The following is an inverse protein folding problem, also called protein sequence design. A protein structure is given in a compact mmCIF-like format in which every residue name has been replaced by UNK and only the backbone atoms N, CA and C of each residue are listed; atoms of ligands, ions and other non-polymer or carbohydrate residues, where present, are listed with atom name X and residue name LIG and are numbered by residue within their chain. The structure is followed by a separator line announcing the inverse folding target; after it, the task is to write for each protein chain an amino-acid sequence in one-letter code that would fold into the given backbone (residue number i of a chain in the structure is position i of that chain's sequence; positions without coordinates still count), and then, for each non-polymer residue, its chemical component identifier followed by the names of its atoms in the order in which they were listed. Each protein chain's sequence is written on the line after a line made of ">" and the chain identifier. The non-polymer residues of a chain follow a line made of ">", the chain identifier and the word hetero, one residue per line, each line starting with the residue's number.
data_IF_679083091851
#
_entry.id   IF_679083091851
#
_cell.length_a   1.000
_cell.length_b   1.000
_cell.length_c   1.000
_cell.angle_alpha   90.00
_cell.angle_beta   90.00
_cell.angle_gamma   90.00
#
_symmetry.space_group_name_H-M   'P 1'
#
loop_
_entity.id
_entity.type
_entity.pdbx_description
1 polymer ?
#
# COMPACT_ATOMS: atom_id res chain seq x y z
N UNK A 1 -2.91 -47.15 -1.24
CA UNK A 1 -2.73 -46.14 -0.19
C UNK A 1 -2.26 -44.74 -0.41
N UNK A 2 -2.43 -43.97 -1.56
CA UNK A 2 -1.89 -42.71 -2.13
C UNK A 2 -3.45 -41.60 -2.11
N UNK A 3 -4.73 -42.46 -2.05
CA UNK A 3 -5.97 -41.33 -2.13
C UNK A 3 -6.46 -40.48 -0.84
N UNK A 4 -6.12 -40.95 0.47
CA UNK A 4 -6.57 -41.16 1.70
C UNK A 4 -5.57 -39.83 2.26
N UNK A 5 -4.61 -39.85 1.69
CA UNK A 5 -4.16 -38.41 2.29
C UNK A 5 -4.10 -37.16 1.07
N UNK A 6 -5.09 -37.47 0.10
CA UNK A 6 -4.94 -36.27 -0.60
C UNK A 6 -6.83 -35.55 -0.13
N UNK A 7 -7.30 -36.29 0.20
CA UNK A 7 -8.57 -36.27 0.54
C UNK A 7 -8.80 -35.36 1.72
N UNK A 8 -7.63 -35.45 2.95
CA UNK A 8 -7.37 -35.42 4.35
C UNK A 8 -6.83 -33.51 3.90
N UNK A 9 -6.10 -33.40 2.86
CA UNK A 9 -5.30 -31.98 2.67
C UNK A 9 -6.57 -31.23 2.01
N UNK A 10 -6.98 -31.97 1.47
CA UNK A 10 -8.27 -31.04 1.08
C UNK A 10 -9.50 -30.76 2.46
N UNK A 11 -9.32 -31.27 3.22
CA UNK A 11 -10.51 -30.91 4.06
C UNK A 11 -10.00 -29.95 5.05
N UNK A 12 -8.34 -30.14 5.00
CA UNK A 12 -7.29 -28.72 5.91
C UNK A 12 -7.86 -27.81 5.10
N UNK A 13 -7.79 -28.24 3.75
CA UNK A 13 -7.74 -26.14 3.60
C UNK A 13 -9.21 -25.83 3.05
N UNK A 14 -10.45 -26.59 3.38
CA UNK A 14 -11.31 -26.08 3.35
C UNK A 14 -12.04 -25.42 4.48
N UNK A 15 -10.97 -26.09 6.44
CA UNK A 15 -11.11 -25.52 7.26
C UNK A 15 -10.48 -23.94 7.58
N UNK A 16 -9.30 -23.88 6.53
CA UNK A 16 -8.98 -22.79 6.63
C UNK A 16 -9.30 -21.52 6.20
N UNK A 17 -10.69 -21.81 5.46
CA UNK A 17 -11.27 -20.83 4.50
C UNK A 17 -12.20 -20.11 5.73
N UNK A 18 -12.24 -20.11 6.91
CA UNK A 18 -13.29 -19.32 7.92
C UNK A 18 -12.45 -18.87 9.00
N UNK A 19 -11.07 -18.44 8.11
CA UNK A 19 -10.63 -17.20 9.24
C UNK A 19 -10.95 -15.74 8.67
N UNK A 20 -11.78 -15.51 9.77
CA UNK A 20 -12.26 -14.08 9.01
C UNK A 20 -11.20 -12.88 9.67
N UNK A 21 -10.55 -12.95 8.37
CA UNK A 21 -9.87 -11.48 8.77
C UNK A 21 -10.48 -10.56 9.63
N UNK A 22 -10.19 -9.88 10.45
CA UNK A 22 -10.01 -8.92 11.57
C UNK A 22 -9.94 -7.67 10.60
N UNK A 23 -10.48 -7.13 9.51
CA UNK A 23 -9.37 -5.81 9.14
C UNK A 23 -9.22 -4.89 9.84
N UNK A 24 -7.99 -4.47 9.96
CA UNK A 24 -7.26 -3.53 10.57
C UNK A 24 -7.89 -2.14 10.38
N UNK A 25 -8.40 -1.51 11.40
CA UNK A 25 -8.83 0.21 11.57
C UNK A 25 -7.51 0.86 11.43
N UNK A 26 -7.45 1.56 10.30
CA UNK A 26 -6.35 2.50 10.68
C UNK A 26 -7.09 3.66 10.19
N UNK A 27 -7.21 4.52 11.27
CA UNK A 27 -7.85 6.20 11.07
C UNK A 27 -7.28 7.08 10.74
N UNK A 28 -5.56 7.23 10.50
CA UNK A 28 -5.21 7.46 9.53
C UNK A 28 -5.03 7.30 7.88
N UNK A 29 -5.71 6.49 7.33
CA UNK A 29 -6.38 5.71 6.29
C UNK A 29 -7.16 7.20 5.30
N UNK A 30 -7.70 7.53 6.31
CA UNK A 30 -8.97 8.79 6.58
C UNK A 30 -8.23 9.91 6.15
N UNK A 31 -7.16 10.21 6.45
CA UNK A 31 -6.26 11.79 6.06
C UNK A 31 -6.03 11.56 4.79
N UNK A 32 -5.50 10.37 3.72
CA UNK A 32 -5.34 10.40 2.59
C UNK A 32 -6.23 10.01 1.69
N UNK A 33 -6.83 11.04 0.38
CA UNK A 33 -7.72 10.40 -0.22
C UNK A 33 -8.21 9.05 -0.80
N UNK A 34 -6.44 8.50 -1.22
CA UNK A 34 -6.17 6.93 -2.10
C UNK A 34 -6.24 6.14 -0.93
N UNK A 35 -6.24 6.41 0.74
CA UNK A 35 -5.75 5.69 1.63
C UNK A 35 -4.21 5.52 2.18
N UNK A 36 -3.93 4.62 3.01
CA UNK A 36 -2.62 4.19 3.29
C UNK A 36 -1.83 3.57 2.39
N UNK A 37 -0.55 4.48 1.84
CA UNK A 37 0.09 3.51 0.46
C UNK A 37 0.99 2.72 1.09
N UNK A 38 1.17 1.27 0.59
CA UNK A 38 1.95 0.30 1.21
C UNK A 38 3.07 0.51 0.32
N UNK A 39 4.26 0.25 1.15
CA UNK A 39 5.66 0.18 0.79
C UNK A 39 5.40 -1.30 -0.70
N UNK A 40 6.37 -0.70 -1.81
CA UNK A 40 6.34 -1.82 -2.87
C UNK A 40 7.44 -2.87 -2.22
N UNK A 41 7.90 -3.34 -1.49
CA UNK A 41 9.00 -4.27 -0.86
C UNK A 41 8.67 -5.80 -0.50
N UNK A 42 9.52 -6.71 -1.48
CA UNK A 42 8.84 -7.46 -0.74
C UNK A 42 9.22 -8.75 0.06
N UNK A 43 9.02 -9.46 0.34
CA UNK A 43 9.94 -10.05 1.78
C UNK A 43 10.98 -9.99 2.12
N UNK A 44 11.64 -10.95 1.03
CA UNK A 44 13.21 -10.25 1.24
C UNK A 44 13.49 -9.46 1.82
N UNK A 45 13.25 -7.73 0.83
CA UNK A 45 13.32 -6.44 1.01
C UNK A 45 13.02 -6.12 2.38
N UNK A 46 11.69 -6.52 3.10
CA UNK A 46 11.28 -5.83 4.37
C UNK A 46 11.87 -7.05 5.52
N UNK A 47 12.23 -8.38 4.87
CA UNK A 47 13.45 -8.45 6.06
C UNK A 47 14.78 -7.11 6.01
N UNK A 48 15.08 -6.99 5.64
CA UNK A 48 16.27 -6.01 5.25
C UNK A 48 15.43 -4.47 6.04
N UNK A 49 14.76 -4.49 6.79
CA UNK A 49 14.41 -3.65 6.63
C UNK A 49 13.83 -2.47 5.82
N UNK A 50 13.59 -2.73 4.53
CA UNK A 50 12.71 -2.02 3.48
C UNK A 50 13.93 -2.00 2.90
N UNK A 51 15.24 -2.46 2.78
CA UNK A 51 16.07 -1.93 1.92
C UNK A 51 15.70 -2.62 0.71
N UNK A 52 15.70 -2.10 -0.82
CA UNK A 52 15.39 -3.19 -1.46
C UNK A 52 16.52 -1.85 -2.96
N UNK A 53 16.45 -0.65 -2.75
CA UNK A 53 16.77 -0.11 -3.95
C UNK A 53 18.33 0.03 -4.57
N UNK A 54 19.34 -0.56 -3.60
CA UNK A 54 20.16 -0.99 -3.85
C UNK A 54 20.66 -2.31 -3.32
N UNK A 55 19.72 -3.01 -2.95
CA UNK A 55 19.58 -4.52 -2.84
C UNK A 55 19.08 -5.61 -3.61
N UNK A 56 20.31 -5.93 -4.87
CA UNK A 56 19.74 -6.95 -5.75
C UNK A 56 20.20 -8.35 -5.70
N UNK A 57 19.19 -9.08 -5.59
CA UNK A 57 19.51 -10.74 -5.29
C UNK A 57 19.22 -11.95 -6.38
N UNK A 58 20.12 -12.89 -6.01
CA UNK A 58 19.90 -13.87 -7.57
C UNK A 58 19.10 -15.29 -7.79
N UNK A 59 18.03 -14.82 -6.36
CA UNK A 59 17.09 -15.63 -5.91
C UNK A 59 15.62 -14.80 -6.06
N UNK A 60 15.46 -13.76 -5.21
CA UNK A 60 14.78 -12.84 -5.30
C UNK A 60 14.23 -11.64 -5.70
N UNK A 61 13.14 -11.30 -6.50
CA UNK A 61 12.80 -10.48 -7.23
C UNK A 61 12.60 -9.27 -6.31
N UNK A 62 12.93 -8.41 -6.92
CA UNK A 62 12.79 -6.87 -6.38
C UNK A 62 11.92 -5.86 -7.06
N UNK A 63 11.12 -5.47 -6.71
CA UNK A 63 10.07 -4.53 -7.00
C UNK A 63 10.53 -2.80 -6.89
N UNK A 64 11.09 -2.77 -5.58
CA UNK A 64 11.38 -1.29 -5.63
C UNK A 64 12.74 -0.51 -6.95
N UNK A 65 13.79 -1.20 -7.06
CA UNK A 65 14.33 -0.85 -7.97
C UNK A 65 14.01 -1.67 -9.26
N UNK A 66 13.93 -1.47 -10.25
CA UNK A 66 13.43 -2.35 -11.83
C UNK A 66 14.82 -2.74 -12.54
N UNK A 67 16.06 -1.71 -11.44
CA UNK A 67 17.62 -2.20 -12.83
C UNK A 67 17.96 -3.10 -11.52
N UNK A 68 17.81 -3.30 -10.57
CA UNK A 68 18.59 -4.65 -9.77
C UNK A 68 17.71 -6.05 -10.15
N UNK A 69 16.82 -5.79 -11.22
CA UNK A 69 15.94 -7.13 -11.65
C UNK A 69 17.67 -7.85 -12.27
N UNK A 70 18.55 -7.65 -12.75
CA UNK A 70 19.33 -7.92 -13.58
C UNK A 70 20.28 -9.29 -12.79
N UNK A 71 20.10 -8.88 -11.44
CA UNK A 71 21.07 -9.82 -10.46
C UNK A 71 20.15 -10.89 -10.83
N UNK A 72 18.49 -11.04 -10.74
CA UNK A 72 18.03 -12.38 -10.99
C UNK A 72 18.06 -13.73 -11.67
N UNK A 73 19.12 -14.66 -11.79
CA UNK A 73 19.58 -15.56 -12.28
C UNK A 73 18.72 -16.60 -12.68
N UNK A 74 17.10 -16.69 -12.24
CA UNK A 74 16.53 -17.88 -12.89
C UNK A 74 15.50 -17.24 -12.90
N UNK A 75 14.47 -17.95 -13.37
CA UNK A 75 12.96 -17.90 -13.50
C UNK A 75 12.32 -18.08 -12.40
N UNK A 76 11.97 -16.95 -11.51
CA UNK A 76 11.80 -16.87 -10.40
C UNK A 76 9.94 -16.61 -10.01
N UNK A 77 9.08 -17.71 -9.21
CA UNK A 77 8.07 -17.01 -8.92
C UNK A 77 7.83 -17.00 -7.62
N UNK A 78 7.47 -15.55 -6.83
CA UNK A 78 7.34 -15.32 -5.74
C UNK A 78 5.65 -14.84 -5.39
N UNK A 79 5.32 -15.23 -3.83
CA UNK A 79 4.39 -14.52 -3.36
C UNK A 79 4.29 -14.55 -2.06
N UNK A 80 4.05 -13.09 -1.54
CA UNK A 80 4.38 -12.70 -0.28
C UNK A 80 2.92 -13.05 0.79
N UNK A 81 2.88 -12.95 1.44
CA UNK A 81 1.91 -12.79 2.78
C UNK A 81 2.62 -11.68 3.77
N UNK A 82 1.97 -10.48 4.01
CA UNK A 82 2.46 -9.91 5.06
C UNK A 82 1.01 -9.63 6.72
N UNK A 83 1.67 -9.70 7.22
CA UNK A 83 0.56 -9.47 8.80
C UNK A 83 0.82 -8.04 9.42
N UNK A 84 -0.04 -7.50 9.88
CA UNK A 84 0.23 -6.19 10.94
C UNK A 84 -0.32 -6.17 11.96
N UNK A 85 0.29 -5.81 13.03
CA UNK A 85 -0.87 -5.45 14.35
C UNK A 85 -0.72 -4.28 14.81
N UNK A 86 -1.58 -3.73 14.65
CA UNK A 86 -1.49 -2.38 15.47
C UNK A 86 -2.29 -1.92 16.59
N UNK A 87 -1.81 -1.20 17.38
CA UNK A 87 -2.45 -0.65 18.83
C UNK A 87 -2.82 0.50 19.13
N UNK A 88 -3.69 1.17 18.76
CA UNK A 88 -4.30 2.37 19.17
C UNK A 88 -4.38 2.95 20.23
N UNK A 89 -3.74 3.76 21.06
CA UNK A 89 -3.97 4.24 22.15
C UNK A 89 -4.66 5.44 22.43
N UNK A 90 -5.24 5.97 23.38
CA UNK A 90 -5.86 7.55 23.19
C UNK A 90 -5.84 7.51 25.01
N UNK A 91 -6.38 8.97 25.24
CA UNK A 91 -6.30 8.76 26.66
C UNK A 91 -7.24 7.93 27.68
N UNK A 92 -8.06 7.44 27.03
CA UNK A 92 -9.20 6.50 27.64
C UNK A 92 -9.73 5.36 27.66
N UNK A 93 -8.88 5.02 26.39
CA UNK A 93 -8.99 3.58 25.55
C UNK A 93 -7.72 3.01 24.61
N UNK A 94 -7.74 1.67 24.76
CA UNK A 94 -6.72 0.85 24.04
C UNK A 94 -7.79 -0.02 23.26
N UNK A 95 -7.33 -0.09 21.50
CA UNK A 95 -7.64 -1.00 21.02
C UNK A 95 -6.28 -1.80 20.22
N UNK A 96 -6.52 -2.62 20.17
CA UNK A 96 -5.39 -3.60 18.90
C UNK A 96 -6.30 -4.38 18.37
N UNK A 97 -5.78 -4.26 17.15
CA UNK A 97 -6.29 -4.81 15.25
C UNK A 97 -5.00 -5.22 14.84
N UNK A 98 -5.32 -6.61 14.06
CA UNK A 98 -4.87 -7.47 13.09
C UNK A 98 -4.90 -7.90 12.23
N UNK A 99 -4.53 -7.40 11.09
CA UNK A 99 -4.54 -8.25 9.52
C UNK A 99 -3.56 -8.60 8.79
N UNK A 100 -4.10 -9.45 7.89
CA UNK A 100 -3.40 -10.25 7.34
C UNK A 100 -4.18 -10.45 5.88
N UNK A 101 -3.05 -9.95 4.81
CA UNK A 101 -3.33 -10.33 3.34
C UNK A 101 -1.90 -10.97 2.44
N UNK A 102 -2.37 -11.17 1.24
CA UNK A 102 -1.47 -11.57 0.16
C UNK A 102 -1.31 -10.18 -0.39
N UNK A 103 0.83 -9.96 0.28
CA UNK A 103 1.31 -8.92 -0.21
C UNK A 103 1.82 -8.36 -1.83
N UNK A 104 1.73 -9.55 -2.01
CA UNK A 104 2.13 -9.61 -3.44
C UNK A 104 2.65 -10.73 -3.72
N UNK A 105 2.36 -11.05 -5.49
CA UNK A 105 2.82 -12.02 -6.32
C UNK A 105 3.13 -11.53 -7.40
N UNK A 106 4.78 -12.36 -7.72
CA UNK A 106 5.62 -11.93 -8.51
C UNK A 106 5.87 -12.82 -9.69
N UNK A 107 6.18 -12.65 -10.94
CA UNK A 107 6.90 -14.02 -11.46
C UNK A 107 8.24 -13.12 -12.46
N UNK A 108 9.27 -13.08 -12.43
CA UNK A 108 10.55 -12.80 -12.87
C UNK A 108 10.98 -13.95 -13.86
N UNK A 109 11.78 -13.29 -15.31
CA UNK A 109 12.24 -14.08 -16.12
C UNK A 109 13.52 -13.37 -16.86
N UNK A 110 14.97 -13.94 -16.81
CA UNK A 110 15.63 -13.57 -17.17
C UNK A 110 15.48 -13.80 -19.24
N UNK A 111 15.07 -12.78 -19.94
CA UNK A 111 15.04 -13.04 -20.97
C UNK A 111 16.39 -13.30 -22.00
N UNK A 112 17.61 -12.69 -21.19
CA UNK A 112 18.84 -12.62 -21.78
C UNK A 112 19.89 -13.82 -20.90
N UNK A 113 19.93 -15.04 -20.96
CA UNK A 113 20.95 -15.36 -20.47
C UNK A 113 22.44 -14.28 -19.58
N UNK A 114 22.53 -14.45 -18.52
CA UNK A 114 23.56 -13.53 -18.19
C UNK A 114 23.27 -12.42 -17.36
N UNK A 115 21.48 -12.34 -17.03
CA UNK A 115 21.70 -11.26 -16.58
C UNK A 115 21.24 -9.97 -17.12
N UNK A 116 21.64 -10.03 -18.48
CA UNK A 116 21.86 -9.09 -19.50
C UNK A 116 20.60 -8.27 -19.66
N UNK A 117 19.23 -9.35 -19.88
CA UNK A 117 17.85 -8.75 -19.82
C UNK A 117 16.98 -9.45 -19.07
N UNK A 118 16.04 -8.85 -18.11
CA UNK A 118 15.34 -9.69 -16.96
C UNK A 118 14.17 -8.65 -17.24
N UNK A 119 13.10 -9.61 -17.22
CA UNK A 119 11.53 -8.68 -16.85
C UNK A 119 10.74 -9.52 -15.42
N UNK A 120 10.03 -8.65 -15.18
CA UNK A 120 9.11 -9.35 -14.28
C UNK A 120 7.67 -8.48 -14.40
N UNK A 121 6.48 -9.06 -13.86
CA UNK A 121 5.85 -8.90 -14.06
C UNK A 121 4.61 -9.25 -12.56
N UNK A 122 3.94 -8.96 -12.09
CA UNK A 122 3.05 -9.35 -10.96
C UNK A 122 2.16 -7.96 -10.48
N UNK A 123 1.01 -8.66 -9.65
CA UNK A 123 0.27 -7.63 -8.51
C UNK A 123 0.79 -7.26 -7.33
N UNK A 124 0.37 -6.40 -6.33
CA UNK A 124 0.72 -5.85 -5.20
C UNK A 124 -0.49 -5.36 -4.50
N UNK A 125 -1.34 -4.96 -3.48
CA UNK A 125 -1.95 -3.95 -2.92
C UNK A 125 -0.97 -2.77 -2.81
N UNK A 126 -1.48 -1.68 -3.49
CA UNK A 126 -1.01 -0.14 -3.85
C UNK A 126 -1.56 0.94 -2.09
N UNK A 127 -2.58 0.53 -1.87
CA UNK A 127 -3.27 1.08 -0.86
C UNK A 127 -4.14 0.79 -0.16
N UNK A 128 -4.65 1.16 0.93
CA UNK A 128 -5.94 0.50 1.35
C UNK A 128 -6.46 1.86 2.71
N UNK A 129 -8.04 1.73 2.43
CA UNK A 129 -8.83 2.36 3.54
C UNK A 129 -9.46 1.74 4.34
N UNK A 130 -9.06 1.74 5.75
CA UNK A 130 -10.22 0.39 6.37
C UNK A 130 -10.11 1.53 8.03
N UNK A 131 -11.15 2.28 7.96
CA UNK A 131 -11.38 3.23 9.43
C UNK A 131 -12.78 3.13 9.47
N UNK A 132 -12.72 3.23 11.03
CA UNK A 132 -14.62 3.44 12.13
C UNK A 132 -13.51 4.25 12.80
N UNK A 133 -14.42 5.55 13.13
CA UNK A 133 -14.22 6.86 13.74
C UNK A 133 -15.45 7.40 14.33
N UNK A 134 -15.68 7.83 15.60
CA UNK A 134 -16.94 7.85 15.90
C UNK A 134 -16.93 9.22 16.98
N UNK A 135 -17.28 10.03 16.56
CA UNK A 135 -17.29 11.84 17.16
C UNK A 135 -19.06 12.09 17.38
N UNK A 136 -18.50 12.77 18.86
CA UNK A 136 -20.28 13.22 19.36
C UNK A 136 -19.95 14.57 19.78
N UNK A 137 -20.77 15.23 19.12
CA UNK A 137 -21.26 16.93 19.23
C UNK A 137 -21.66 17.25 19.81
N UNK A 138 -22.56 18.35 20.68
CA UNK A 138 -23.11 19.28 21.08
C UNK A 138 -23.80 20.19 19.63
N UNK A 139 -25.76 19.70 19.80
CA UNK A 139 -26.22 20.65 19.26
C UNK A 139 -26.16 22.28 19.74
N UNK A 140 -25.47 23.10 19.13
CA UNK A 140 -26.38 24.65 19.03
C UNK A 140 -27.24 25.47 18.39
N UNK A 141 -28.18 25.57 19.78
CA UNK A 141 -29.17 26.71 19.40
C UNK A 141 -29.54 27.76 18.53
N UNK A 142 -30.31 28.46 17.82
CA UNK A 142 -29.84 29.54 17.19
C UNK A 142 -29.31 30.89 17.63
N UNK A 143 -29.38 30.86 18.84
CA UNK A 143 -28.88 31.49 20.44
C UNK A 143 -27.75 31.62 20.45
N UNK A 144 -27.04 30.28 19.64
CA UNK A 144 -25.84 30.08 20.33
C UNK A 144 -25.37 29.57 21.56
N UNK A 145 -26.44 29.02 22.24
CA UNK A 145 -25.91 28.02 23.60
C UNK A 145 -26.12 26.73 23.10
N UNK A 146 -25.20 25.55 24.02
CA UNK A 146 -25.52 24.39 23.56
C UNK A 146 -26.63 23.97 23.73
N UNK A 147 -27.44 23.22 22.87
CA UNK A 147 -28.91 22.28 23.78
C UNK A 147 -28.38 21.11 24.29
N UNK A 148 -29.20 20.52 24.73
CA UNK A 148 -29.06 18.60 25.34
C UNK A 148 -28.93 17.92 24.54
N UNK A 149 -29.30 18.20 22.96
CA UNK A 149 -29.23 17.49 22.31
C UNK A 149 -27.41 16.93 21.75
N UNK A 150 -27.51 15.99 21.29
CA UNK A 150 -25.76 15.51 21.23
C UNK A 150 -25.80 14.95 18.99
N UNK A 151 -25.26 14.72 18.71
CA UNK A 151 -25.03 14.30 17.01
C UNK A 151 -23.93 13.24 17.52
N UNK A 152 -24.24 12.40 17.17
CA UNK A 152 -23.32 11.11 17.02
C UNK A 152 -22.81 10.83 15.48
N UNK A 153 -22.19 10.91 14.97
CA UNK A 153 -21.40 10.67 13.62
C UNK A 153 -20.44 9.45 13.53
N UNK A 154 -20.90 8.56 13.10
CA UNK A 154 -19.78 7.38 12.26
C UNK A 154 -19.53 7.90 10.81
N UNK A 155 -17.78 7.56 10.82
CA UNK A 155 -17.36 7.41 9.63
C UNK A 155 -16.85 6.29 9.43
N UNK A 156 -17.22 5.38 8.37
CA UNK A 156 -16.70 4.21 7.81
C UNK A 156 -15.97 4.17 6.60
N UNK A 157 -15.00 4.29 6.77
CA UNK A 157 -14.27 3.86 5.62
C UNK A 157 -13.56 2.90 4.91
N UNK A 158 -13.59 2.28 3.24
CA UNK A 158 -13.37 0.73 3.37
C UNK A 158 -12.45 1.10 1.90
N UNK A 159 -11.80 0.00 1.56
CA UNK A 159 -11.60 -0.41 -0.14
C UNK A 159 -10.19 -0.48 0.09
N UNK A 160 -9.44 -0.15 -1.36
CA UNK A 160 -8.15 -0.17 -1.81
C UNK A 160 -8.11 0.07 -3.14
N UNK A 161 -6.42 0.11 -3.43
CA UNK A 161 -6.28 0.30 -4.50
C UNK A 161 -5.07 -1.17 -5.14
N UNK A 162 -5.40 -1.62 -6.44
CA UNK A 162 -4.02 -2.64 -6.39
C UNK A 162 -3.17 -2.20 -7.44
N UNK A 163 -2.07 -2.71 -7.55
CA UNK A 163 -1.47 -2.33 -9.08
C UNK A 163 -0.45 -3.81 -9.27
N UNK A 164 -1.42 -3.83 -11.05
CA UNK A 164 -0.47 -4.54 -11.69
C UNK A 164 0.89 -3.94 -12.19
N UNK A 165 2.10 -4.73 -11.89
CA UNK A 165 3.29 -4.33 -12.79
C UNK A 165 3.83 -4.91 -14.10
N UNK A 166 4.77 -3.72 -14.87
CA UNK A 166 5.45 -4.52 -15.76
C UNK A 166 6.71 -4.06 -15.57
N UNK A 167 8.14 -4.77 -15.29
CA UNK A 167 9.30 -4.32 -14.88
C UNK A 167 10.40 -4.85 -15.67
N UNK A 168 11.53 -3.72 -16.28
CA UNK A 168 12.22 -4.41 -17.06
C UNK A 168 13.73 -4.00 -16.91
N UNK A 169 14.50 -4.75 -16.13
CA UNK A 169 16.25 -4.49 -15.86
C UNK A 169 16.92 -5.04 -17.07
N UNK A 170 17.75 -3.89 -17.65
CA UNK A 170 18.72 -3.99 -18.61
C UNK A 170 20.10 -3.94 -18.54
N UNK A 171 21.47 -4.58 -18.28
CA UNK A 171 22.57 -4.35 -18.32
C UNK A 171 23.29 -3.53 -19.01
N UNK A 172 23.49 -2.83 -18.60
CA UNK A 172 24.39 -1.49 -19.71
C UNK A 172 25.95 -2.37 -19.96
N UNK A 173 26.55 -2.34 -18.89
CA UNK A 173 27.75 -3.20 -18.61
C UNK A 173 28.05 -4.01 -17.16
N UNK A 174 29.46 -4.44 -17.56
CA UNK A 174 29.25 -5.90 -15.68
C UNK A 174 29.03 -4.30 -14.43
N UNK A 175 29.46 -3.12 -14.65
CA UNK A 175 28.95 -2.53 -13.10
C UNK A 175 27.51 -1.93 -13.14
N UNK A 176 27.07 -1.63 -14.46
CA UNK A 176 25.96 -0.40 -14.62
C UNK A 176 24.68 -1.25 -14.82
N UNK A 177 23.59 -1.41 -14.11
CA UNK A 177 22.39 -1.87 -15.16
C UNK A 177 21.18 -0.40 -15.12
N UNK A 178 20.45 -0.56 -15.47
CA UNK A 178 19.50 0.55 -15.79
C UNK A 178 17.85 -0.22 -15.74
N UNK A 179 16.85 0.27 -15.57
CA UNK A 179 15.69 -0.55 -15.55
C UNK A 179 14.61 0.63 -15.37
N UNK A 180 13.19 0.00 -16.21
CA UNK A 180 12.24 0.81 -15.95
C UNK A 180 10.79 -0.13 -16.01
N UNK A 181 9.77 0.43 -14.78
CA UNK A 181 8.47 -0.32 -14.50
C UNK A 181 7.36 0.70 -14.94
N UNK A 182 6.46 0.09 -15.65
CA UNK A 182 5.32 0.59 -15.71
C UNK A 182 4.10 -0.18 -14.66
N UNK A 183 3.39 0.53 -14.17
CA UNK A 183 2.27 -0.10 -13.39
C UNK A 183 0.65 0.43 -13.97
N UNK A 184 -0.21 -0.56 -13.77
CA UNK A 184 -1.34 0.21 -13.78
C UNK A 184 -2.01 -0.13 -12.65
N UNK A 185 -2.75 1.31 -11.54
CA UNK A 185 -3.03 1.09 -10.32
C UNK A 185 -4.93 0.96 -10.62
N UNK A 186 -5.94 0.22 -9.85
CA UNK A 186 -7.29 0.14 -10.27
C UNK A 186 -7.68 0.18 -8.67
N UNK A 187 -8.74 0.18 -8.63
CA UNK A 187 -9.61 -0.17 -6.98
C UNK A 187 -10.62 0.90 -7.00
N UNK A 188 -11.03 0.22 -5.97
CA UNK A 188 -12.14 1.42 -5.03
C UNK A 188 -12.19 2.19 -4.01
N UNK A 189 -12.77 2.91 -3.52
CA UNK A 189 -12.25 3.39 -2.39
C UNK A 189 -14.31 3.66 -1.77
N UNK A 190 -14.33 3.70 -0.69
CA UNK A 190 -15.93 4.25 -0.29
C UNK A 190 -15.89 4.33 1.02
N UNK A 191 -16.44 5.68 1.36
CA UNK A 191 -16.83 6.21 2.74
C UNK A 191 -18.53 6.09 3.11
N UNK A 192 -18.58 6.20 4.13
CA UNK A 192 -19.86 6.17 4.53
C UNK A 192 -20.19 7.00 5.87
N UNK A 193 -20.60 8.12 6.06
CA UNK A 193 -20.77 9.42 7.22
C UNK A 193 -22.06 9.35 7.49
N UNK A 194 -22.17 8.50 8.45
CA UNK A 194 -23.85 8.80 9.35
C UNK A 194 -24.31 9.69 10.35
N UNK A 195 -25.25 10.18 10.85
CA UNK A 195 -25.04 11.11 11.61
C UNK A 195 -26.58 10.82 12.38
N UNK A 196 -26.70 10.90 13.65
CA UNK A 196 -27.77 10.60 14.55
C UNK A 196 -28.17 11.52 15.40
N UNK A 197 -29.20 12.04 15.37
CA UNK A 197 -29.24 12.95 17.04
C UNK A 197 -29.94 12.56 18.30
N UNK A 198 -29.38 12.43 19.33
CA UNK A 198 -29.59 11.57 20.94
C UNK A 198 -31.35 11.55 20.70
N UNK A 199 -31.75 12.55 21.05
CA UNK A 199 -32.93 12.39 21.48
C UNK A 199 -34.31 12.63 20.34
N UNK A 200 -33.87 12.91 19.04
CA UNK A 200 -34.68 13.09 17.88
C UNK A 200 -34.37 11.38 16.58
N UNK A 201 -35.08 10.75 16.79
CA UNK A 201 -34.59 9.42 16.22
C UNK A 201 -34.98 9.55 14.60
N UNK A 202 -35.70 10.42 14.29
CA UNK A 202 -36.31 10.75 12.76
C UNK A 202 -35.03 11.12 12.18
N UNK A 203 -34.20 11.85 12.68
CA UNK A 203 -32.96 12.60 12.42
C UNK A 203 -31.83 12.02 11.98
N UNK A 204 -31.80 10.64 11.02
CA UNK A 204 -30.84 10.15 10.73
C UNK A 204 -30.68 10.02 9.42
N UNK A 205 -29.17 10.43 9.06
CA UNK A 205 -28.98 10.80 7.40
C UNK A 205 -27.56 10.02 7.19
N UNK A 206 -27.29 9.85 5.96
CA UNK A 206 -26.05 8.55 5.65
C UNK A 206 -25.53 9.02 4.44
N UNK A 207 -24.49 9.56 4.42
CA UNK A 207 -23.79 10.05 3.22
C UNK A 207 -22.96 9.37 2.83
N UNK A 208 -23.19 8.50 1.95
CA UNK A 208 -22.50 7.53 1.09
C UNK A 208 -21.55 7.92 -0.31
N UNK A 209 -20.13 7.88 0.03
CA UNK A 209 -19.45 8.44 -1.38
C UNK A 209 -18.43 6.97 -2.20
N UNK A 210 -18.86 6.54 -2.92
CA UNK A 210 -17.77 5.98 -3.44
C UNK A 210 -16.83 6.19 -4.70
N UNK A 211 -15.73 6.35 -4.96
CA UNK A 211 -14.65 6.62 -5.95
C UNK A 211 -14.04 5.30 -6.03
N UNK A 212 -13.74 5.14 -7.67
CA UNK A 212 -13.26 3.89 -8.57
C UNK A 212 -11.96 4.70 -9.16
N UNK A 213 -10.79 4.09 -8.92
CA UNK A 213 -9.48 4.80 -9.99
C UNK A 213 -9.00 3.68 -10.64
N UNK A 214 -8.56 4.34 -11.63
CA UNK A 214 -7.47 3.71 -12.63
C UNK A 214 -6.97 4.73 -13.71
N UNK A 215 -5.41 3.99 -13.29
CA UNK A 215 -4.18 4.71 -14.00
C UNK A 215 -2.80 4.24 -14.35
N UNK A 216 -2.02 4.91 -14.99
CA UNK A 216 -0.69 3.92 -15.13
C UNK A 216 0.28 5.21 -13.95
N UNK A 217 1.33 4.10 -13.80
CA UNK A 217 2.31 5.10 -12.88
C UNK A 217 3.75 4.35 -13.41
N UNK A 218 4.66 5.13 -13.99
CA UNK A 218 6.00 5.20 -14.15
C UNK A 218 6.89 5.31 -13.17
N UNK A 219 7.95 4.09 -13.45
CA UNK A 219 9.30 4.24 -12.33
C UNK A 219 10.17 3.69 -12.95
N UNK A 220 11.60 4.40 -13.18
CA UNK A 220 12.91 3.79 -13.06
C UNK A 220 14.06 4.08 -12.04
N UNK A 221 15.29 3.45 -12.60
CA UNK A 221 16.07 2.63 -11.61
C UNK A 221 17.58 3.07 -12.46
N UNK A 222 18.47 3.04 -11.38
CA UNK A 222 20.05 2.94 -12.12
C UNK A 222 20.15 1.84 -10.86
N UNK A 223 21.60 1.39 -11.21
CA UNK A 223 21.81 0.22 -10.23
C UNK A 223 23.56 0.19 -10.78
N UNK A 224 24.01 0.66 -9.43
CA UNK A 224 25.85 0.09 -9.31
C UNK A 224 25.83 -0.82 -8.70
N UNK A 225 27.07 -2.18 -9.42
CA UNK A 225 27.62 -2.63 -8.63
C UNK A 225 28.83 -3.12 -8.93
N UNK A 226 29.72 -2.96 -7.79
CA UNK A 226 31.79 -2.78 -7.85
C UNK A 226 32.03 -3.76 -6.84
N UNK A 227 32.81 -4.86 -7.47
CA UNK A 227 33.76 -5.79 -6.84
C UNK A 227 34.46 -4.77 -6.61
N UNK A 228 34.86 -4.74 -4.97
CA UNK A 228 36.58 -4.31 -4.38
C UNK A 228 37.33 -4.97 -4.25
N UNK A 229 36.67 -6.08 -3.36
CA UNK A 229 38.08 -7.29 -3.20
C UNK A 229 37.24 -9.06 -3.67
N UNK A 230 38.33 -9.79 -3.39
CA UNK A 230 37.59 -11.09 -3.46
C UNK A 230 35.81 -11.20 -2.62
N UNK A 231 34.80 -11.49 -3.57
CA UNK A 231 33.85 -11.81 -2.85
C UNK A 231 32.95 -10.42 -2.27
N UNK A 232 33.59 -9.50 -2.50
CA UNK A 232 33.59 -8.04 -1.43
C UNK A 232 32.55 -7.16 -2.88
N UNK A 233 31.51 -6.58 -2.37
CA UNK A 233 30.87 -5.48 -3.19
C UNK A 233 30.06 -4.60 -2.77
N UNK A 234 30.57 -3.16 -3.52
CA UNK A 234 29.56 -2.16 -2.93
C UNK A 234 28.76 -2.44 -4.62
N UNK A 235 27.47 -1.77 -3.75
CA UNK A 235 26.15 -1.42 -4.58
C UNK A 235 25.13 -0.56 -4.03
N UNK A 236 24.86 0.15 -5.39
CA UNK A 236 24.41 1.76 -5.32
C UNK A 236 23.26 2.00 -5.57
N UNK A 237 21.73 2.02 -5.62
CA UNK A 237 20.34 2.14 -5.91
C UNK A 237 20.58 3.88 -6.31
N UNK A 238 19.69 4.16 -7.38
CA UNK A 238 19.03 5.70 -7.40
C UNK A 238 17.36 4.88 -8.51
N UNK A 239 16.36 5.50 -7.43
CA UNK A 239 15.28 5.25 -7.97
C UNK A 239 14.48 6.72 -8.17
N UNK A 240 13.75 6.93 -9.40
CA UNK A 240 12.78 7.88 -9.68
C UNK A 240 11.25 7.42 -10.38
N UNK A 241 10.46 7.92 -9.10
CA UNK A 241 8.98 7.26 -9.27
C UNK A 241 8.40 8.77 -9.38
N UNK A 242 7.72 8.78 -10.92
CA UNK A 242 7.23 9.84 -11.85
C UNK A 242 5.47 10.33 -11.25
N UNK A 243 5.75 11.91 -11.08
CA UNK A 243 4.69 11.91 -10.59
C UNK A 243 2.85 11.42 -11.78
N UNK A 244 2.36 10.97 -10.99
CA UNK A 244 0.76 10.67 -11.96
C UNK A 244 -0.56 10.98 -11.41
N UNK A 245 -0.98 12.14 -12.31
CA UNK A 245 -2.56 12.32 -11.69
C UNK A 245 -3.48 11.09 -12.13
N UNK A 246 -3.98 10.77 -10.94
CA UNK A 246 -4.69 9.66 -10.37
C UNK A 246 -5.72 9.97 -10.80
N UNK A 247 -7.03 9.40 -12.33
CA UNK A 247 -8.23 9.79 -12.53
C UNK A 247 -9.59 8.82 -11.43
N UNK A 248 -10.30 9.72 -11.19
CA UNK A 248 -11.22 8.74 -10.34
C UNK A 248 -12.35 9.47 -11.08
N UNK A 249 -13.36 8.03 -10.90
CA UNK A 249 -14.75 8.37 -11.15
C UNK A 249 -15.45 8.44 -9.88
N UNK A 250 -16.01 9.42 -9.14
CA UNK A 250 -16.90 9.57 -8.22
C UNK A 250 -18.32 9.79 -7.94
N UNK A 251 -19.18 8.93 -7.08
CA UNK A 251 -20.66 8.83 -6.95
C UNK A 251 -20.45 9.08 -5.55
N UNK A 252 -22.02 10.04 -5.30
CA UNK A 252 -21.88 10.16 -3.88
C UNK A 252 -23.93 10.66 -3.84
N UNK A 253 -24.26 10.14 -2.31
CA UNK A 253 -25.63 9.98 -2.27
C UNK A 253 -25.78 10.35 -0.97
N UNK A 254 -26.52 10.97 -0.70
CA UNK A 254 -27.34 11.33 0.59
C UNK A 254 -28.83 10.59 0.99
N UNK A 255 -28.61 9.64 2.12
CA UNK A 255 -29.96 9.21 2.20
C UNK A 255 -30.43 9.92 3.51
N UNK A 256 -31.76 9.83 3.64
CA UNK A 256 -32.50 9.52 5.29
C UNK A 256 -33.26 8.72 5.37
N UNK A 257 -33.04 8.35 6.68
CA UNK A 257 -34.01 6.91 7.08
C UNK A 257 -34.65 6.93 8.12
N UNK A 258 -35.93 6.20 8.63
CA UNK A 258 -35.98 6.72 10.21
C UNK A 258 -35.18 5.29 11.28
N UNK A 259 -34.39 6.24 12.01
CA UNK A 259 -34.03 4.85 12.36
C UNK A 259 -34.97 3.81 12.92
N UNK A 260 -34.22 2.25 12.76
CA UNK A 260 -34.74 1.08 12.91
C UNK A 260 -36.02 0.36 11.81
N UNK A 261 -36.34 1.36 11.43
CA UNK A 261 -36.76 0.79 9.74
C UNK A 261 -36.05 0.67 8.56
N UNK A 262 -36.32 -0.09 7.33
CA UNK A 262 -35.61 -0.12 6.10
C UNK A 262 -36.07 0.58 5.40
N UNK A 263 -37.49 1.75 5.86
CA UNK A 263 -37.61 2.51 4.88
C UNK A 263 -36.57 3.66 4.80
N UNK A 264 -36.23 3.84 3.37
CA UNK A 264 -35.90 5.16 3.18
C UNK A 264 -36.38 6.60 2.92
N UNK A 265 -36.52 7.29 3.37
CA UNK A 265 -37.66 8.56 3.32
C UNK A 265 -37.10 9.37 2.11
N UNK A 266 -35.84 9.71 1.66
CA UNK A 266 -35.29 10.76 1.30
C UNK A 266 -33.74 10.09 0.56
N UNK A 267 -33.65 9.90 -0.84
CA UNK A 267 -32.46 9.68 -1.55
C UNK A 267 -32.30 10.54 -2.06
N UNK A 268 -30.98 11.24 -2.30
CA UNK A 268 -30.57 12.19 -2.94
C UNK A 268 -29.66 12.20 -3.58
N UNK A 269 -29.53 12.07 -4.98
CA UNK A 269 -27.90 11.73 -5.52
C UNK A 269 -27.24 13.27 -5.83
N UNK A 270 -25.95 13.32 -4.85
CA UNK A 270 -25.40 14.52 -5.27
C UNK A 270 -24.89 14.81 -6.46
N UNK A 271 -23.84 14.02 -6.65
CA UNK A 271 -23.26 13.63 -7.71
C UNK A 271 -23.52 11.98 -8.51
N UNK A 272 -23.04 11.64 -9.87
CA UNK A 272 -23.04 10.33 -10.27
C UNK A 272 -21.44 11.00 -11.44
N UNK A 273 -20.38 9.94 -11.65
CA UNK A 273 -19.93 10.04 -12.50
C UNK A 273 -19.14 10.78 -12.41
N UNK A 274 -18.55 11.93 -11.32
CA UNK A 274 -17.65 13.10 -11.29
C UNK A 274 -16.49 12.70 -11.43
N UNK A 275 -16.06 13.14 -12.47
CA UNK A 275 -14.27 13.04 -12.97
C UNK A 275 -14.08 13.59 -11.67
N UNK A 276 -12.49 13.58 -11.29
CA UNK A 276 -11.66 14.29 -10.22
C UNK A 276 -10.59 13.51 -10.54
N UNK A 277 -9.44 14.53 -10.06
CA UNK A 277 -7.98 13.62 -10.06
C UNK A 277 -7.55 14.01 -8.59
N UNK A 278 -6.54 13.30 -8.31
CA UNK A 278 -5.52 13.08 -7.71
C UNK A 278 -4.41 13.11 -7.48
N UNK A 279 -3.13 13.83 -7.37
CA UNK A 279 -1.98 13.77 -7.74
C UNK A 279 -1.17 13.00 -6.89
N UNK A 280 -0.77 12.34 -7.31
CA UNK A 280 0.63 11.25 -6.76
C UNK A 280 1.49 12.42 -6.50
N UNK A 281 2.74 12.04 -5.96
CA UNK A 281 3.90 13.24 -6.37
C UNK A 281 5.33 12.40 -6.63
N UNK A 282 6.24 13.01 -7.37
CA UNK A 282 7.12 12.26 -7.58
C UNK A 282 8.01 11.86 -6.44
N UNK A 283 8.49 10.30 -6.53
CA UNK A 283 9.75 10.19 -5.43
C UNK A 283 10.60 9.90 -5.80
N UNK A 284 12.04 10.11 -4.97
CA UNK A 284 13.49 9.74 -5.29
C UNK A 284 13.72 8.70 -4.35
N UNK A 285 14.49 8.12 -4.54
CA UNK A 285 15.26 6.98 -3.96
C UNK A 285 16.90 6.80 -3.77
N UNK A 286 17.54 6.82 -2.78
CA UNK A 286 18.97 6.72 -3.06
C UNK A 286 18.95 5.41 -1.97
N UNK A 287 20.41 4.43 -2.14
CA UNK A 287 20.70 3.34 -1.79
C UNK A 287 22.02 3.12 -2.04
N UNK A 288 22.89 2.28 -0.72
CA UNK A 288 23.66 2.33 -0.80
C UNK A 288 23.91 0.65 0.06
N UNK A 289 24.85 -0.65 -0.21
CA UNK A 289 24.55 -1.38 0.21
C UNK A 289 26.15 -1.75 0.14
N UNK A 290 26.27 -2.74 0.89
CA UNK A 290 27.77 -3.68 1.23
C UNK A 290 27.57 -5.61 1.50
N UNK A 291 28.06 -5.87 0.51
CA UNK A 291 27.94 -7.50 0.48
C UNK A 291 29.37 -8.04 0.61
N UNK A 292 28.89 -9.17 1.50
CA UNK A 292 30.02 -10.45 1.08
C UNK A 292 29.56 -11.23 0.80
N UNK A 293 29.49 -11.72 -0.34
CA UNK A 293 28.35 -13.08 -1.10
C UNK A 293 28.91 -14.23 0.26
N UNK A 294 27.33 -14.51 0.74
CA UNK A 294 27.45 -15.94 1.15
C UNK A 294 27.40 -15.33 2.65
N UNK A 295 27.67 -14.68 2.97
CA UNK A 295 28.52 -14.11 4.40
C UNK A 295 27.61 -13.14 5.17
N UNK A 296 27.73 -11.85 4.31
CA UNK A 296 26.99 -10.85 5.06
C UNK A 296 26.34 -9.53 4.20
N UNK A 297 25.13 -9.32 4.22
CA UNK A 297 24.97 -8.05 3.48
C UNK A 297 24.08 -7.09 4.77
N UNK A 298 24.83 -5.39 4.44
CA UNK A 298 24.17 -4.32 4.77
C UNK A 298 23.92 -3.71 4.08
N UNK A 299 23.04 -2.72 4.11
CA UNK A 299 22.29 -1.63 3.54
C UNK A 299 21.66 -0.14 4.21
N UNK A 300 21.52 0.87 3.78
CA UNK A 300 21.33 1.79 4.10
C UNK A 300 20.53 2.76 2.80
N UNK A 301 19.24 3.26 3.22
CA UNK A 301 18.39 3.87 2.04
C UNK A 301 18.10 4.82 2.53
N UNK A 302 17.65 5.97 1.59
CA UNK A 302 16.54 7.33 1.98
C UNK A 302 15.46 7.25 0.75
N UNK A 303 14.99 7.40 0.97
CA UNK A 303 13.60 8.17 0.03
C UNK A 303 12.92 8.93 0.35
N UNK A 304 12.81 10.26 -0.87
CA UNK A 304 11.75 10.84 -0.56
C UNK A 304 10.71 11.61 -1.29
N UNK A 305 9.24 11.73 -1.01
CA UNK A 305 8.64 12.37 -1.98
C UNK A 305 7.65 13.59 -1.99
N UNK A 306 7.43 14.02 -2.62
CA UNK A 306 6.91 15.78 -2.23
C UNK A 306 5.41 15.86 -2.29
N UNK A 307 5.08 15.43 -1.20
CA UNK A 307 3.51 15.34 -1.24
C UNK A 307 2.69 17.13 -0.91
N UNK A 308 3.79 18.20 -0.62
CA UNK A 308 3.42 19.29 -0.54
C UNK A 308 3.12 19.67 -1.88
N UNK A 309 2.99 18.87 -3.32
CA UNK A 309 2.46 19.28 -4.73
C UNK A 309 1.29 18.63 -4.64
N UNK A 310 1.14 17.46 -4.05
CA UNK A 310 -0.11 17.45 -3.89
C UNK A 310 -1.47 18.00 -3.82
N UNK A 311 -2.46 18.24 -5.01
CA UNK A 311 -3.70 18.76 -5.47
C UNK A 311 -4.43 17.65 -4.96
N UNK A 312 -5.43 17.99 -4.17
CA UNK A 312 -6.96 16.70 -3.62
C UNK A 312 -7.58 16.83 -4.26
N UNK A 313 -8.59 15.94 -4.48
CA UNK A 313 -9.30 15.35 -4.96
C UNK A 313 -10.69 15.59 -3.64
N UNK A 314 -10.58 16.04 -2.53
CA UNK A 314 -11.67 16.66 -1.71
C UNK A 314 -11.52 18.28 -1.72
N UNK A 315 -12.19 18.78 -1.31
CA UNK A 315 -12.47 20.29 -0.37
C UNK A 315 -11.47 19.60 1.16
N UNK A 316 -10.77 18.94 1.51
CA UNK A 316 -9.83 18.65 2.55
C UNK A 316 -9.40 19.84 3.25
N UNK A 317 -9.95 20.09 4.06
CA UNK A 317 -9.33 21.06 5.23
C UNK A 317 -7.67 20.98 5.76
N UNK A 318 -7.81 19.62 5.25
CA UNK A 318 -5.75 19.53 5.50
C UNK A 318 -5.05 19.68 4.45
N UNK A 319 -5.19 20.64 3.97
CA UNK A 319 -4.46 21.12 2.25
C UNK A 319 -2.68 21.33 2.62
N UNK A 320 -2.39 21.15 3.82
CA UNK A 320 -1.06 21.49 4.17
C UNK A 320 0.00 19.53 4.05
N UNK A 321 0.07 18.89 2.95
CA UNK A 321 0.94 17.62 2.87
C UNK A 321 2.33 18.41 2.91
N UNK A 322 3.10 17.83 3.63
CA UNK A 322 4.98 18.04 3.94
C UNK A 322 5.46 17.05 3.02
N UNK A 323 6.30 17.51 2.33
CA UNK A 323 7.34 16.50 2.00
C UNK A 323 7.13 15.14 3.00
N UNK A 324 7.50 13.84 2.26
CA UNK A 324 8.02 12.42 3.34
C UNK A 324 9.47 12.33 3.41
N UNK A 325 9.65 11.65 4.14
CA UNK A 325 11.11 11.37 4.33
C UNK A 325 11.41 10.08 4.82
N UNK A 326 12.00 8.79 4.16
CA UNK A 326 11.86 7.53 5.10
C UNK A 326 13.63 7.49 4.88
N UNK A 327 14.14 7.01 5.70
CA UNK A 327 15.12 6.11 5.83
C UNK A 327 14.99 4.82 6.49
N UNK A 328 15.69 3.96 5.73
CA UNK A 328 16.22 1.85 5.92
C UNK A 328 16.88 1.77 6.32
N UNK A 329 17.52 1.00 6.81
CA UNK A 329 18.34 -0.04 7.13
C UNK A 329 18.22 -1.35 7.21
N UNK A 330 18.76 -2.06 6.91
CA UNK A 330 18.90 -3.79 7.21
C UNK A 330 20.32 -4.14 7.37
N UNK A 331 20.33 -5.77 8.01
CA UNK A 331 21.96 -6.54 7.77
C UNK A 331 21.23 -7.82 7.76
N UNK A 332 21.59 -8.82 7.01
CA UNK A 332 21.40 -10.16 6.52
C UNK A 332 22.89 -10.80 6.86
N UNK A 333 22.85 -11.41 7.68
CA UNK A 333 23.67 -12.74 8.46
C UNK A 333 23.67 -14.06 7.40
N UNK A 334 24.35 -14.51 6.85
CA UNK A 334 24.22 -16.30 6.20
C UNK A 334 25.28 -16.86 7.33
N UNK A 335 24.97 -17.31 8.25
CA UNK A 335 26.02 -18.14 9.02
C UNK A 335 26.02 -19.34 7.95
N UNK A 336 28.03 -19.73 8.67
CA UNK A 336 28.47 -20.91 7.49
C UNK A 336 27.76 -22.24 7.81
N UNK A 337 26.51 -22.99 6.83
CA UNK A 337 26.03 -23.92 7.10
C UNK A 337 27.28 -25.12 7.36
N UNK A 338 28.30 -25.66 7.71
CA UNK A 338 29.31 -26.16 7.69
C UNK A 338 29.89 -26.33 9.09
N UNK A 339 29.58 -25.68 9.75
CA UNK A 339 29.83 -25.87 11.76
C UNK A 339 29.05 -25.84 12.14
#
# INVERSE_FOLDING_TARGET
>A
MQISSFKSILIYFFFLSNITIAQVTTPFSSLIPIGEIYDNSFANNLGMGGVGISNGSYWHLNNQNPAALVYNRFTTFEMGIASDVRQLVNNQTKDISGNGNINYIGFGVPIIKGGKWVASFGFNPYSSTNYKLYSENLIFGVDGNPTSALVNYNYDGSGGLTQIYFSNGIKLNNEFSFGFKGSYIFGELSSNISSKVSNEPQFYSNLFEKSSFNDNTFSTGLFYKKEIKDDKFIKIGFTYDFSTSLESNRFSQLERKIPNSLTVLVVDTIYNDKISQFNIPSSLGFGVSYEIIDKLSFGLEFRTSSWNNSSGYFDNPFKNYKRSYQISSGIEIIPDAEN
#
